data_IF_282663548373
#
_entry.id   IF_282663548373
#
_cell.length_a   1.000
_cell.length_b   1.000
_cell.length_c   1.000
_cell.angle_alpha   90.00
_cell.angle_beta   90.00
_cell.angle_gamma   90.00
#
_symmetry.space_group_name_H-M   'P 1'
#
loop_
_entity.id
_entity.type
_entity.pdbx_description
1 polymer ?
#
# COMPACT_ATOMS: atom_id res chain seq x y z
N UNK A 1 9.26 5.08 19.35
CA UNK A 1 8.42 4.37 18.69
C UNK A 1 8.35 2.80 19.13
N UNK A 2 7.16 2.05 19.01
CA UNK A 2 6.81 0.58 19.11
C UNK A 2 6.11 -0.07 18.38
N UNK A 3 6.72 -1.27 17.84
CA UNK A 3 5.94 -1.79 16.87
C UNK A 3 4.62 -2.58 17.55
N UNK A 4 3.66 -2.86 16.57
CA UNK A 4 2.34 -3.01 17.15
C UNK A 4 1.84 -4.12 15.84
N UNK A 5 2.37 -3.86 14.95
CA UNK A 5 2.12 -4.75 13.86
C UNK A 5 0.50 -4.59 13.00
N UNK A 6 -0.21 -5.20 12.32
CA UNK A 6 -1.09 -4.92 11.69
C UNK A 6 -2.27 -4.95 12.44
N UNK A 7 -2.72 -4.14 12.56
CA UNK A 7 -4.07 -4.05 13.35
C UNK A 7 -5.18 -3.70 12.76
N UNK A 8 -6.39 -4.00 13.28
CA UNK A 8 -7.71 -3.77 12.52
C UNK A 8 -8.21 -2.35 12.72
N UNK A 9 -8.22 -1.46 11.58
CA UNK A 9 -8.74 0.02 11.72
C UNK A 9 -9.79 -0.19 11.00
N UNK A 10 -10.76 0.71 11.01
CA UNK A 10 -11.61 1.10 10.55
C UNK A 10 -12.05 2.71 10.14
N UNK A 11 -12.74 2.98 8.78
CA UNK A 11 -12.91 3.93 8.47
C UNK A 11 -14.43 4.19 8.16
N UNK A 12 -14.59 5.12 7.47
CA UNK A 12 -16.28 5.28 7.50
C UNK A 12 -16.83 4.15 6.28
N UNK A 13 -16.14 4.13 5.18
CA UNK A 13 -16.38 3.13 4.51
C UNK A 13 -15.77 1.90 4.32
N UNK A 14 -14.41 1.43 5.39
CA UNK A 14 -13.78 0.30 4.82
C UNK A 14 -13.38 -0.18 6.54
N UNK A 15 -12.69 -1.38 6.15
CA UNK A 15 -12.20 -2.33 7.08
C UNK A 15 -10.90 -2.52 6.94
N UNK A 16 -9.62 -2.06 7.33
CA UNK A 16 -8.20 -2.80 7.10
C UNK A 16 -8.15 -3.66 7.64
N UNK A 17 -7.70 -4.97 7.34
CA UNK A 17 -7.09 -6.11 8.27
C UNK A 17 -5.99 -6.59 7.86
N UNK A 18 -5.37 -7.76 8.99
CA UNK A 18 -4.30 -8.58 8.50
C UNK A 18 -4.92 -9.31 7.17
N UNK A 19 -4.36 -10.03 6.08
CA UNK A 19 -4.98 -10.50 5.18
C UNK A 19 -4.90 -12.49 5.92
N UNK A 20 -5.46 -13.30 4.86
CA UNK A 20 -5.94 -14.41 5.32
C UNK A 20 -5.77 -15.49 4.26
N UNK A 21 -5.57 -16.65 4.34
CA UNK A 21 -5.78 -17.59 2.84
C UNK A 21 -7.00 -17.43 2.44
N UNK A 22 -8.07 -17.34 2.79
CA UNK A 22 -9.64 -17.42 2.74
C UNK A 22 -9.67 -16.26 1.43
N UNK A 23 -8.80 -15.45 1.49
CA UNK A 23 -9.11 -14.01 0.34
C UNK A 23 -8.29 -14.36 -0.85
N UNK A 24 -7.62 -15.16 -1.10
CA UNK A 24 -7.25 -16.07 -2.21
C UNK A 24 -7.83 -15.52 -3.87
N UNK A 25 -9.28 -16.16 -3.88
CA UNK A 25 -9.97 -15.90 -4.72
C UNK A 25 -10.36 -14.60 -5.16
N UNK A 26 -11.10 -13.37 -4.01
CA UNK A 26 -11.01 -12.19 -4.37
C UNK A 26 -10.02 -11.19 -4.65
N UNK A 27 -8.65 -11.77 -3.90
CA UNK A 27 -7.61 -10.83 -4.45
C UNK A 27 -7.09 -11.46 -5.89
N UNK A 28 -7.21 -12.60 -6.34
CA UNK A 28 -6.80 -12.73 -7.22
C UNK A 28 -7.92 -12.38 -9.14
N UNK A 29 -9.22 -12.25 -8.50
CA UNK A 29 -10.10 -11.56 -9.58
C UNK A 29 -9.90 -10.22 -9.07
N UNK A 30 -9.88 -9.50 -8.28
CA UNK A 30 -10.17 -7.98 -8.36
C UNK A 30 -8.66 -7.48 -8.76
N UNK A 31 -7.59 -7.77 -8.49
CA UNK A 31 -6.57 -7.17 -9.03
C UNK A 31 -4.91 -8.07 -9.20
N UNK A 32 -5.34 -9.32 -8.31
CA UNK A 32 -3.64 -9.99 -8.52
C UNK A 32 -3.44 -10.52 -9.91
N UNK A 33 -4.56 -11.09 -10.88
CA UNK A 33 -4.46 -11.39 -12.55
C UNK A 33 -4.29 -10.15 -13.23
N UNK A 34 -5.15 -8.40 -12.85
CA UNK A 34 -4.93 -7.56 -13.75
C UNK A 34 -3.51 -6.97 -14.65
N UNK A 35 -3.93 -7.14 -15.33
CA UNK A 35 -2.42 -6.22 -16.21
C UNK A 35 -2.22 -4.95 -16.18
N UNK A 36 -3.10 -4.00 -15.66
CA UNK A 36 -3.55 -2.32 -15.86
C UNK A 36 -3.51 -2.21 -14.26
N UNK A 37 -3.68 -3.11 -13.29
CA UNK A 37 -2.91 -2.68 -11.65
C UNK A 37 -1.59 -3.23 -11.84
N UNK A 38 -0.96 -4.19 -12.74
CA UNK A 38 0.12 -4.48 -12.11
C UNK A 38 0.94 -3.83 -12.94
N UNK A 39 1.16 -3.01 -13.94
CA UNK A 39 1.76 -2.61 -14.69
C UNK A 39 2.99 -1.57 -14.41
N UNK A 40 2.38 -1.22 -13.25
CA UNK A 40 3.47 -0.10 -12.56
C UNK A 40 4.23 -0.96 -10.99
N UNK A 41 3.69 -2.29 -10.90
CA UNK A 41 4.31 -3.30 -9.50
C UNK A 41 5.68 -3.63 -10.04
N UNK A 42 6.09 -4.03 -8.64
CA UNK A 42 7.48 -4.80 -8.37
C UNK A 42 6.98 -6.23 -8.42
N UNK A 43 5.92 -6.79 -9.02
CA UNK A 43 5.25 -8.33 -10.02
C UNK A 43 4.42 -8.43 -10.61
N UNK A 44 4.36 -9.41 -11.38
CA UNK A 44 3.60 -9.74 -12.50
C UNK A 44 2.29 -10.45 -12.28
N UNK A 45 1.34 -10.36 -13.00
CA UNK A 45 0.07 -11.13 -12.45
C UNK A 45 0.23 -12.06 -12.18
N UNK A 46 -0.61 -12.76 -11.26
CA UNK A 46 -0.68 -14.27 -11.07
C UNK A 46 -1.61 -15.32 -11.94
N UNK A 47 -1.01 -16.27 -12.08
CA UNK A 47 -1.44 -16.91 -13.64
C UNK A 47 -2.44 -17.77 -13.07
N UNK A 48 -3.15 -18.04 -11.50
CA UNK A 48 -3.73 -18.93 -10.50
C UNK A 48 -4.37 -18.53 -9.42
N UNK A 49 -4.86 -18.82 -8.70
CA UNK A 49 -5.50 -18.80 -7.72
C UNK A 49 -4.41 -19.38 -6.65
N UNK A 50 -4.01 -20.59 -7.08
CA UNK A 50 -2.83 -21.22 -5.80
C UNK A 50 -1.61 -20.38 -5.80
N UNK A 51 -1.55 -19.36 -6.88
CA UNK A 51 -0.23 -18.90 -6.79
C UNK A 51 -0.82 -17.91 -5.86
N UNK A 52 -2.17 -16.80 -5.78
CA UNK A 52 -2.16 -16.29 -4.86
C UNK A 52 -2.37 -16.72 -3.25
N UNK A 53 -2.92 -17.37 -3.29
CA UNK A 53 -3.40 -18.58 -1.94
C UNK A 53 -1.87 -18.85 -0.95
N UNK A 54 -0.54 -19.34 -2.21
CA UNK A 54 0.47 -19.70 -1.28
C UNK A 54 1.04 -18.39 -0.65
N UNK A 55 1.32 -16.97 -1.58
CA UNK A 55 1.26 -15.84 -1.22
C UNK A 55 0.76 -15.68 0.15
N UNK A 56 -0.56 -15.36 -0.31
CA UNK A 56 -1.53 -15.16 1.45
C UNK A 56 -1.36 -16.05 2.12
N UNK A 57 -0.84 -17.37 2.37
CA UNK A 57 -0.18 -18.19 3.38
C UNK A 57 1.20 -17.58 4.18
N UNK A 58 1.73 -17.05 3.16
CA UNK A 58 3.21 -16.44 3.71
C UNK A 58 2.68 -15.01 4.36
N UNK A 59 2.11 -13.89 4.03
CA UNK A 59 1.33 -13.00 4.47
C UNK A 59 0.52 -12.94 5.50
N UNK A 60 -0.04 -13.94 5.94
CA UNK A 60 -0.99 -14.39 7.74
C UNK A 60 -0.01 -14.95 7.99
N UNK A 61 1.05 -16.16 8.01
CA UNK A 61 2.37 -16.50 9.06
C UNK A 61 2.50 -14.67 9.42
N UNK A 62 3.20 -14.05 9.05
CA UNK A 62 4.10 -12.80 8.89
C UNK A 62 3.42 -11.94 9.27
N UNK A 63 2.12 -11.67 9.61
CA UNK A 63 1.19 -11.13 10.10
C UNK A 63 0.92 -11.22 11.72
N UNK A 64 1.56 -12.12 12.07
CA UNK A 64 1.66 -12.20 13.46
C UNK A 64 2.86 -12.05 14.30
N UNK A 65 3.90 -11.37 13.51
CA UNK A 65 4.80 -10.33 13.82
C UNK A 65 4.91 -8.89 14.04
N UNK A 66 4.98 -8.57 15.12
CA UNK A 66 4.56 -7.12 15.96
C UNK A 66 5.21 -6.07 14.94
N UNK A 67 6.62 -6.23 14.16
CA UNK A 67 7.28 -5.28 12.57
C UNK A 67 6.57 -6.03 11.53
N UNK A 68 5.57 -6.38 11.47
CA UNK A 68 5.06 -6.64 9.70
C UNK A 68 3.56 -5.77 9.70
N UNK A 69 3.35 -5.08 8.85
CA UNK A 69 2.46 -4.06 8.55
C UNK A 69 1.88 -4.38 6.98
N UNK A 70 1.03 -5.36 6.85
CA UNK A 70 0.29 -5.41 6.02
C UNK A 70 -1.19 -5.69 6.04
N UNK A 71 -2.11 -4.81 5.37
CA UNK A 71 -3.66 -4.54 5.49
C UNK A 71 -4.20 -5.17 4.20
N UNK A 72 -5.08 -5.77 3.97
CA UNK A 72 -6.29 -6.02 3.51
C UNK A 72 -7.47 -4.85 3.43
N UNK A 73 -7.55 -4.12 2.25
CA UNK A 73 -8.67 -3.05 2.15
C UNK A 73 -10.05 -3.86 1.74
N UNK A 74 -10.93 -3.67 2.75
CA UNK A 74 -12.42 -4.14 2.64
C UNK A 74 -13.00 -3.10 2.33
N UNK A 75 -14.25 -3.35 1.66
CA UNK A 75 -15.75 -2.73 1.37
C UNK A 75 -16.43 -3.70 1.38
N UNK A 76 -17.48 -3.63 2.57
CA UNK A 76 -18.78 -4.06 2.61
C UNK A 76 -18.27 -5.85 2.49
N UNK A 77 -17.05 -6.21 3.32
CA UNK A 77 -16.66 -7.48 3.32
C UNK A 77 -16.04 -7.80 2.40
N UNK A 78 -15.79 -7.44 0.55
CA UNK A 78 -14.89 -7.31 0.10
C UNK A 78 -13.56 -7.56 0.18
N UNK A 79 -12.63 -8.18 -0.25
CA UNK A 79 -11.46 -7.65 -0.13
C UNK A 79 -10.98 -6.91 -1.61
N UNK A 80 -10.58 -5.50 -1.61
CA UNK A 80 -10.47 -4.69 -3.23
C UNK A 80 -9.37 -4.30 -3.13
N UNK A 81 -8.53 -4.74 -2.23
CA UNK A 81 -6.77 -3.76 -2.37
C UNK A 81 -6.02 -4.45 -1.23
N UNK A 82 -4.86 -3.58 -1.13
CA UNK A 82 -4.06 -3.52 -0.12
C UNK A 82 -2.96 -2.38 0.33
N UNK A 83 -2.57 -2.45 1.80
CA UNK A 83 -1.37 -0.94 1.96
C UNK A 83 -0.60 -2.15 2.43
N UNK A 84 0.38 -1.94 2.60
CA UNK A 84 1.58 -2.55 3.82
C UNK A 84 2.75 -1.34 3.53
N UNK A 85 3.98 -1.95 4.62
CA UNK A 85 5.09 -1.35 4.82
C UNK A 85 6.12 -2.30 3.59
N UNK A 86 6.86 -1.73 2.75
CA UNK A 86 7.43 -2.86 2.02
C UNK A 86 9.00 -2.56 2.29
N UNK A 87 9.57 -1.80 3.61
CA UNK A 87 10.56 -1.51 3.84
C UNK A 87 10.52 -0.08 5.33
N UNK A 88 11.12 -0.99 6.02
CA UNK A 88 11.28 -0.75 7.67
C UNK A 88 12.36 -0.22 7.71
N UNK A 89 12.58 1.16 8.63
CA UNK A 89 14.49 1.51 8.66
C UNK A 89 14.69 2.25 9.80
N UNK A 90 14.72 1.49 10.74
CA UNK A 90 14.32 2.63 12.05
C UNK A 90 12.95 3.10 12.25
N UNK A 91 12.71 4.33 12.26
CA UNK A 91 11.61 5.03 12.61
C UNK A 91 11.14 5.46 11.25
N UNK A 92 11.62 5.25 10.26
CA UNK A 92 11.46 5.37 8.61
C UNK A 92 10.81 4.32 8.01
N UNK A 93 9.13 4.73 7.37
CA UNK A 93 8.57 3.43 6.46
C UNK A 93 8.30 3.97 5.56
N UNK A 94 9.03 3.14 4.20
CA UNK A 94 8.37 3.23 2.55
C UNK A 94 6.97 2.43 2.94
N UNK A 95 5.46 2.79 2.04
CA UNK A 95 4.39 2.47 1.75
C UNK A 95 4.49 2.34 0.53
N UNK A 96 3.55 0.66 -0.26
CA UNK A 96 3.49 0.20 -1.20
C UNK A 96 1.53 -0.03 -0.69
N UNK A 97 0.94 0.38 -2.16
CA UNK A 97 -0.30 0.00 -2.19
C UNK A 97 -0.54 -0.71 -3.44
N UNK A 98 -1.89 -1.06 -3.49
CA UNK A 98 -2.46 -1.27 -5.30
C UNK A 98 -4.33 -1.46 -4.57
N UNK A 99 -4.88 -1.13 -5.49
CA UNK A 99 -6.42 -1.33 -5.21
C UNK A 99 -6.90 -1.95 -7.05
N UNK A 100 -8.18 -2.28 -7.02
CA UNK A 100 -8.63 -3.41 -7.83
C UNK A 100 -9.76 -2.48 -8.33
N UNK A 101 -9.23 -2.20 -10.36
CA UNK A 101 -9.33 -1.40 -10.71
C UNK A 101 -10.75 -0.68 -11.17
N UNK A 102 -11.99 -1.37 -10.37
CA UNK A 102 -13.66 -1.47 -10.34
C UNK A 102 -13.41 -0.39 -9.43
N UNK A 103 -12.33 0.25 -8.04
CA UNK A 103 -12.69 1.13 -7.47
C UNK A 103 -11.65 2.34 -7.24
N UNK A 104 -11.05 3.03 -8.56
CA UNK A 104 -10.02 3.92 -9.62
C UNK A 104 -11.19 4.93 -9.21
N UNK A 105 -10.28 6.15 -8.77
CA UNK A 105 -11.08 7.87 -8.79
C UNK A 105 -12.13 7.71 -7.66
N UNK A 106 -12.37 7.03 -6.70
CA UNK A 106 -13.60 6.86 -6.01
C UNK A 106 -12.98 7.23 -4.46
N UNK A 107 -11.64 7.77 -4.24
CA UNK A 107 -10.98 7.88 -3.38
C UNK A 107 -10.86 7.30 -2.17
N UNK A 108 -11.30 5.80 -2.15
CA UNK A 108 -11.25 4.32 -1.62
C UNK A 108 -9.81 4.46 -0.66
N UNK A 109 -8.46 4.34 -1.69
CA UNK A 109 -6.85 4.14 -1.81
C UNK A 109 -6.39 5.77 -0.67
N UNK A 110 -7.12 6.81 -1.03
CA UNK A 110 -6.57 7.83 0.07
C UNK A 110 -7.49 7.91 1.22
N UNK A 111 -8.67 6.99 1.51
CA UNK A 111 -9.29 7.36 2.72
C UNK A 111 -8.29 5.83 3.45
N UNK A 112 -8.09 5.01 3.07
CA UNK A 112 -7.23 3.87 3.63
C UNK A 112 -5.81 4.33 4.46
N UNK A 113 -5.54 4.94 3.02
CA UNK A 113 -3.97 5.48 3.42
C UNK A 113 -3.94 6.42 4.60
N UNK A 114 -5.00 7.72 4.75
CA UNK A 114 -5.25 8.46 5.44
C UNK A 114 -5.39 7.50 6.85
N UNK A 115 -6.19 6.24 6.62
CA UNK A 115 -5.79 6.17 8.21
C UNK A 115 -5.04 5.13 8.85
N UNK A 116 -4.37 4.58 7.78
CA UNK A 116 -2.78 3.84 7.84
C UNK A 116 -1.90 4.26 8.55
N UNK A 117 -1.54 6.28 8.11
CA UNK A 117 -0.82 7.25 8.37
C UNK A 117 -1.41 7.29 9.82
N UNK A 118 -2.54 7.90 10.64
CA UNK A 118 -2.86 8.61 11.62
C UNK A 118 -2.49 7.07 12.37
N UNK A 119 -2.78 5.54 12.33
CA UNK A 119 -2.40 4.35 13.17
C UNK A 119 -0.65 4.77 13.55
N UNK A 120 0.10 4.45 12.16
CA UNK A 120 1.36 4.89 11.93
C UNK A 120 2.11 5.65 13.03
N UNK A 121 2.06 7.33 12.93
CA UNK A 121 1.93 8.40 13.88
C UNK A 121 1.35 8.12 14.94
N UNK A 122 0.31 8.11 15.40
CA UNK A 122 -0.61 8.26 16.73
C UNK A 122 -0.14 7.00 17.38
N UNK A 123 -0.30 5.45 17.05
CA UNK A 123 -0.48 4.84 17.87
C UNK A 123 1.17 3.64 17.68
N UNK A 124 2.06 3.85 16.93
CA UNK A 124 3.32 3.20 16.67
C UNK A 124 4.33 4.11 17.06
N UNK A 125 4.16 5.11 16.25
CA UNK A 125 5.49 6.38 16.54
C UNK A 125 6.42 6.38 15.58
N UNK A 126 6.37 6.13 14.34
CA UNK A 126 6.92 6.53 13.02
C UNK A 126 7.41 7.88 13.02
N UNK A 127 8.73 8.47 12.80
CA UNK A 127 8.92 9.62 12.69
C UNK A 127 8.61 10.16 11.02
N UNK A 128 8.52 9.20 10.07
CA UNK A 128 8.73 10.13 8.39
C UNK A 128 7.71 8.56 7.72
N UNK A 129 7.05 8.89 6.90
CA UNK A 129 6.65 7.48 6.55
C UNK A 129 6.72 8.38 5.03
N UNK A 130 7.47 7.28 3.66
CA UNK A 130 7.42 7.57 2.44
C UNK A 130 6.69 6.79 1.67
N UNK A 131 6.66 7.01 -0.25
CA UNK A 131 6.09 6.54 -0.46
C UNK A 131 6.72 7.17 -1.91
N UNK A 132 6.52 6.20 -3.10
CA UNK A 132 6.87 6.34 -4.18
C UNK A 132 5.86 6.05 -5.63
N UNK A 133 6.47 6.52 -6.60
CA UNK A 133 5.11 6.01 -8.29
C UNK A 133 6.07 6.53 -9.18
N UNK A 134 6.27 6.04 -10.38
CA UNK A 134 6.62 6.44 -11.86
C UNK A 134 5.91 7.35 -12.00
N UNK A 135 7.13 7.71 -12.88
CA UNK A 135 5.81 9.49 -13.66
C UNK A 135 4.92 9.06 -13.90
N UNK A 136 4.45 8.02 -14.82
CA UNK A 136 3.95 7.48 -15.91
C UNK A 136 2.48 7.01 -14.86
N UNK A 137 2.67 7.17 -13.71
CA UNK A 137 1.78 6.78 -12.94
C UNK A 137 1.30 8.05 -11.73
N UNK A 138 0.56 8.89 -12.51
CA UNK A 138 0.17 10.37 -11.83
C UNK A 138 -0.77 10.16 -10.78
N UNK A 139 -1.81 8.68 -10.86
CA UNK A 139 -2.85 8.26 -10.05
C UNK A 139 -2.58 8.07 -8.56
N UNK A 140 -0.98 7.52 -8.62
CA UNK A 140 -0.82 7.09 -7.35
C UNK A 140 -0.07 7.72 -6.67
N UNK A 141 0.53 9.23 -7.32
CA UNK A 141 0.80 10.64 -6.81
C UNK A 141 0.12 11.52 -5.99
N UNK A 142 -1.40 11.58 -7.16
CA UNK A 142 -2.47 12.35 -6.22
C UNK A 142 -2.72 11.36 -4.91
N UNK A 143 -2.91 10.00 -4.96
CA UNK A 143 -3.16 9.76 -3.26
C UNK A 143 -2.07 9.77 -2.07
N UNK A 144 -0.91 9.53 -2.95
CA UNK A 144 0.24 10.42 -1.64
C UNK A 144 -0.40 12.22 -1.53
N UNK A 145 -0.47 12.92 -2.43
CA UNK A 145 -0.80 14.63 -2.68
C UNK A 145 -1.98 14.59 -1.62
N UNK A 146 -2.93 13.94 -1.55
CA UNK A 146 -4.09 14.02 -0.85
C UNK A 146 -4.12 13.50 0.78
N UNK A 147 -3.03 12.27 0.83
CA UNK A 147 -2.98 12.11 2.26
C UNK A 147 -1.84 12.69 2.94
N UNK A 148 -1.01 14.12 2.02
CA UNK A 148 -0.10 15.04 2.52
C UNK A 148 1.26 14.60 2.57
N UNK A 149 1.44 13.71 1.45
CA UNK A 149 3.15 13.33 1.34
C UNK A 149 3.36 14.53 0.12
N UNK A 150 4.49 15.47 0.64
CA UNK A 150 5.01 16.12 -0.05
C UNK A 150 6.28 15.70 -0.98
N UNK A 151 5.87 16.18 -2.23
CA UNK A 151 7.66 16.16 -3.28
C UNK A 151 9.09 15.94 -2.52
N UNK A 152 9.47 15.22 -2.80
CA UNK A 152 11.20 15.29 -2.05
C UNK A 152 12.10 15.36 -3.35
N UNK A 153 11.54 14.59 -5.23
CA UNK A 153 12.81 14.32 -6.00
C UNK A 153 12.26 13.49 -6.83
N UNK A 154 12.90 13.28 -8.14
CA UNK A 154 12.52 12.05 -8.85
C UNK A 154 14.02 11.98 -9.43
N UNK A 155 14.08 10.11 -9.25
CA UNK A 155 14.98 9.79 -9.50
C UNK A 155 15.41 8.92 -10.79
N UNK A 156 16.25 9.50 -11.78
CA UNK A 156 16.00 8.87 -13.09
C UNK A 156 16.43 7.76 -13.63
N UNK A 157 15.60 7.16 -14.17
CA UNK A 157 16.00 5.71 -14.82
C UNK A 157 16.01 4.38 -13.49
N UNK A 158 15.23 5.01 -12.03
CA UNK A 158 15.49 4.06 -10.91
C UNK A 158 14.61 2.75 -11.04
N UNK A 159 13.62 2.54 -11.88
CA UNK A 159 12.65 1.74 -11.61
C UNK A 159 12.58 0.93 -13.52
N UNK A 160 12.72 -0.68 -12.77
CA UNK A 160 12.23 -1.40 -14.33
C UNK A 160 10.87 -2.04 -14.21
N UNK A 161 9.94 -0.98 -15.12
CA UNK A 161 8.85 -1.81 -15.40
C UNK A 161 8.77 -3.55 -15.68
N UNK A 162 8.79 -4.38 -15.00
CA UNK A 162 8.06 -6.00 -15.30
C UNK A 162 7.05 -5.89 -16.27
N UNK A 163 6.42 -5.63 -16.68
CA UNK A 163 5.57 -5.81 -18.06
C UNK A 163 6.27 -4.73 -18.87
N UNK A 164 7.15 -3.84 -19.35
CA UNK A 164 7.16 -4.03 -20.64
C UNK A 164 9.39 -4.17 -20.63
N UNK A 165 10.09 -3.98 -19.40
CA UNK A 165 11.25 -3.98 -19.37
C UNK A 165 12.29 -2.77 -19.49
N UNK A 166 11.12 -1.28 -19.51
CA UNK A 166 11.75 -0.16 -20.01
C UNK A 166 11.94 0.33 -18.23
N UNK A 167 13.13 1.62 -18.40
CA UNK A 167 13.36 2.07 -17.43
C UNK A 167 12.78 3.12 -17.12
N UNK A 168 12.06 3.42 -16.24
CA UNK A 168 11.40 4.52 -15.82
C UNK A 168 11.69 5.94 -14.53
N UNK A 169 11.82 6.96 -14.62
CA UNK A 169 11.96 8.10 -13.44
C UNK A 169 10.74 7.39 -12.29
N UNK A 170 11.33 7.82 -11.36
CA UNK A 170 10.29 7.51 -9.89
C UNK A 170 10.65 8.29 -9.40
N UNK A 171 8.79 9.17 -8.90
CA UNK A 171 9.14 9.97 -7.88
C UNK A 171 9.05 9.67 -6.45
N UNK A 172 9.61 10.80 -5.38
CA UNK A 172 9.44 10.29 -4.02
C UNK A 172 8.71 11.02 -2.98
N UNK A 173 7.80 10.81 -2.39
CA UNK A 173 7.03 11.62 -1.36
C UNK A 173 7.28 11.35 -0.21
N UNK A 174 7.21 12.17 0.92
CA UNK A 174 7.13 11.58 2.37
C UNK A 174 6.27 12.60 3.08
N UNK A 175 5.81 12.11 4.41
CA UNK A 175 5.58 13.23 5.51
C UNK A 175 6.31 12.25 6.45
N UNK A 176 5.99 14.14 7.29
CA UNK A 176 6.97 13.32 8.55
C UNK A 176 6.41 13.35 9.94
N UNK A 177 5.93 13.58 11.03
CA UNK A 177 5.47 13.46 11.96
C UNK A 177 4.78 14.58 12.58
N UNK A 178 6.03 15.74 12.14
CA UNK A 178 5.96 17.29 12.78
C UNK A 178 4.59 17.91 11.96
N UNK A 179 4.66 17.59 10.46
CA UNK A 179 3.78 17.77 9.04
C UNK A 179 2.70 17.01 9.70
N UNK A 180 2.55 16.25 10.07
CA UNK A 180 1.04 15.09 10.31
C UNK A 180 0.73 16.07 11.40
N UNK A 181 1.19 16.43 12.22
CA UNK A 181 0.53 17.03 13.23
C UNK A 181 -0.29 18.56 13.65
N UNK A 182 1.17 19.09 12.60
CA UNK A 182 0.60 20.32 12.63
C UNK A 182 -0.57 20.77 11.67
N UNK A 183 -0.77 19.64 10.75
CA UNK A 183 -2.13 19.89 9.75
C UNK A 183 -3.69 20.04 10.58
N UNK A 184 -3.87 21.51 10.78
CA UNK A 184 -4.79 22.04 11.08
C UNK A 184 -6.29 22.17 10.26
#
# INVERSE_FOLDING_TARGET
>A
MEHKGTKILKTQRLVLRPFTTADAEAMFENWANDKEVTKFLTWTPHRNVEETRALLAVWEEESKRPDVYHWAITLQGEVIGDLALVAVRGENAHTGYCLSRKFWGKGIMSEAYAEVLRYLFKEVGFHRIESSHVVNNPASGRVMEKCGLRYEGTMRKAFRLLSTGEWEDIVYRAVLEEDYFDRK
#
